data_IF_249723897006
#
_entry.id   IF_249723897006
#
_cell.length_a   1.000
_cell.length_b   1.000
_cell.length_c   1.000
_cell.angle_alpha   90.00
_cell.angle_beta   90.00
_cell.angle_gamma   90.00
#
_symmetry.space_group_name_H-M   'P 1'
#
loop_
_entity.id
_entity.type
_entity.pdbx_description
1 polymer ?
#
# COMPACT_ATOMS: atom_id res chain seq x y z
N UNK A 1 0.62 1.06 -29.04
CA UNK A 1 0.97 -0.21 -28.27
C UNK A 1 1.02 -0.07 -26.77
N UNK A 2 -0.46 -0.46 -26.67
CA UNK A 2 -1.03 -0.19 -25.12
C UNK A 2 -0.35 -0.85 -24.36
N UNK A 3 1.05 -0.58 -23.52
CA UNK A 3 1.55 -0.77 -22.51
C UNK A 3 0.35 -0.36 -21.17
N UNK A 4 0.00 -1.38 -20.25
CA UNK A 4 -0.86 -1.27 -19.12
C UNK A 4 0.10 -0.46 -17.80
N UNK A 5 0.29 0.67 -17.96
CA UNK A 5 1.49 1.24 -16.95
C UNK A 5 1.13 0.84 -15.62
N UNK A 6 1.38 -0.17 -15.28
CA UNK A 6 1.21 -0.96 -14.06
C UNK A 6 2.29 -0.14 -12.69
N UNK A 7 1.33 0.33 -11.81
CA UNK A 7 2.53 1.15 -10.37
C UNK A 7 2.92 -0.25 -9.68
N UNK A 8 3.55 0.18 -8.73
CA UNK A 8 4.79 -0.53 -7.75
C UNK A 8 3.78 -0.07 -6.33
N UNK A 9 3.35 -0.99 -5.44
CA UNK A 9 2.74 -0.12 -4.37
C UNK A 9 3.81 0.60 -3.47
N UNK A 10 3.51 1.67 -3.10
CA UNK A 10 4.49 2.55 -2.48
C UNK A 10 4.57 2.78 -0.97
N UNK A 11 4.03 1.35 0.13
CA UNK A 11 3.95 1.18 1.07
C UNK A 11 5.23 -0.04 0.66
N UNK A 12 4.30 -1.32 0.36
CA UNK A 12 5.63 -2.57 0.11
C UNK A 12 6.75 -2.54 -0.81
N UNK A 13 6.52 -1.93 -1.89
CA UNK A 13 7.22 -2.40 -2.99
C UNK A 13 6.84 -3.47 -3.90
N UNK A 14 5.68 -3.99 -3.65
CA UNK A 14 5.19 -5.17 -4.60
C UNK A 14 5.28 -4.43 -6.23
N UNK A 15 5.67 -5.18 -7.06
CA UNK A 15 5.90 -4.66 -8.37
C UNK A 15 4.71 -4.94 -9.16
N UNK A 16 4.00 -3.96 -10.25
CA UNK A 16 3.08 -3.81 -11.31
C UNK A 16 1.91 -4.14 -10.11
N UNK A 17 1.89 -3.53 -9.25
CA UNK A 17 0.28 -4.06 -7.74
C UNK A 17 -1.11 -3.56 -8.48
N UNK A 18 -0.79 -1.70 -9.04
CA UNK A 18 -1.91 -1.20 -9.29
C UNK A 18 -1.93 -1.31 -10.72
N UNK A 19 -3.10 -1.32 -11.13
CA UNK A 19 -3.56 -1.14 -13.01
C UNK A 19 -3.40 0.31 -13.43
N UNK A 20 -3.38 1.22 -12.14
CA UNK A 20 -3.33 2.75 -12.77
C UNK A 20 -3.28 3.35 -11.79
N UNK A 21 -2.63 5.06 -11.29
CA UNK A 21 -2.19 5.49 -10.46
C UNK A 21 -3.16 6.13 -9.65
N UNK A 22 -3.41 5.97 -8.45
CA UNK A 22 -4.79 6.40 -7.80
C UNK A 22 -5.87 5.81 -7.56
N UNK A 23 -5.92 5.19 -8.19
CA UNK A 23 -7.21 3.97 -8.50
C UNK A 23 -7.66 3.43 -7.47
N UNK A 24 -7.41 4.22 -6.54
CA UNK A 24 -8.12 3.59 -4.66
C UNK A 24 -7.95 1.69 -4.67
N UNK A 25 -6.83 1.31 -5.60
CA UNK A 25 -7.27 -0.23 -5.19
C UNK A 25 -6.31 -0.61 -4.08
N UNK A 26 -6.83 -1.40 -3.54
CA UNK A 26 -5.95 -2.40 -2.70
C UNK A 26 -5.16 -3.11 -2.79
N UNK A 27 -3.86 -2.80 -2.18
CA UNK A 27 -2.49 -3.89 -2.48
C UNK A 27 -2.80 -4.95 -1.83
N UNK A 28 -2.76 -6.07 -2.49
CA UNK A 28 -3.04 -7.35 -1.77
C UNK A 28 -2.31 -8.45 -0.74
N UNK A 29 -1.16 -7.15 -0.91
CA UNK A 29 0.57 -7.53 -0.65
C UNK A 29 0.36 -7.16 1.39
N UNK A 30 0.21 -5.67 1.19
CA UNK A 30 0.06 -5.42 2.40
C UNK A 30 -1.12 -4.63 2.76
N UNK A 31 -1.95 -4.50 2.02
CA UNK A 31 -3.01 -3.86 2.22
C UNK A 31 -3.78 -2.49 2.18
N UNK A 32 -2.33 -1.73 1.56
CA UNK A 32 -2.39 -0.38 1.35
C UNK A 32 -3.61 -0.23 0.35
N UNK A 33 -3.81 1.19 0.44
CA UNK A 33 -5.03 1.00 -0.46
C UNK A 33 -4.33 2.51 -1.65
N UNK A 34 -4.39 2.13 -2.36
CA UNK A 34 -3.47 3.83 -3.42
C UNK A 34 -4.09 5.24 -3.25
N UNK A 35 -4.18 5.40 -2.54
CA UNK A 35 -4.74 6.91 -2.07
C UNK A 35 -3.87 8.12 -2.93
N UNK A 36 -4.43 9.09 -3.50
CA UNK A 36 -3.61 9.62 -4.63
C UNK A 36 -3.33 11.06 -3.36
N UNK A 37 -3.99 11.23 -2.33
CA UNK A 37 -3.58 12.23 -0.96
C UNK A 37 -2.27 11.64 -0.68
N UNK A 38 -2.99 10.89 0.39
CA UNK A 38 -1.63 10.20 1.15
C UNK A 38 -0.35 9.97 0.06
N UNK A 39 -0.34 10.10 -1.37
CA UNK A 39 0.58 9.27 -2.09
C UNK A 39 1.08 11.03 -2.40
N UNK A 40 0.69 12.18 -2.26
CA UNK A 40 0.72 13.66 -2.45
C UNK A 40 1.49 14.12 -1.10
N UNK A 41 1.12 13.61 0.32
CA UNK A 41 1.18 14.01 0.99
C UNK A 41 1.74 12.48 2.07
N UNK A 42 3.13 12.01 1.65
CA UNK A 42 3.00 10.76 2.71
C UNK A 42 3.03 10.76 4.18
N UNK A 43 2.83 12.00 5.04
CA UNK A 43 2.93 13.00 6.06
C UNK A 43 1.42 12.16 6.79
N UNK A 44 0.43 12.31 5.48
CA UNK A 44 -0.71 12.66 5.93
C UNK A 44 -1.33 11.39 6.70
N UNK A 45 -2.06 11.38 7.45
CA UNK A 45 -2.87 11.06 8.78
C UNK A 45 -4.01 10.73 8.37
N UNK A 46 -4.77 9.11 8.46
CA UNK A 46 -6.32 9.40 8.70
C UNK A 46 -6.51 9.10 7.30
N UNK A 47 -8.13 9.21 6.51
CA UNK A 47 -8.05 9.18 4.97
C UNK A 47 -8.19 7.69 4.85
N UNK A 48 -8.13 7.16 4.02
CA UNK A 48 -8.67 5.36 3.49
C UNK A 48 -7.58 4.63 4.18
N UNK A 49 -6.44 4.96 4.53
CA UNK A 49 -5.71 3.81 5.20
C UNK A 49 -5.31 4.29 6.63
N UNK A 50 -6.02 4.60 7.59
CA UNK A 50 -5.73 5.59 9.06
C UNK A 50 -4.32 5.96 9.10
N UNK A 51 -3.43 4.77 8.83
CA UNK A 51 -2.04 5.67 9.03
C UNK A 51 -1.29 6.21 7.94
N UNK A 52 -0.33 7.28 8.09
CA UNK A 52 0.06 7.71 6.77
C UNK A 52 1.02 6.91 6.15
N UNK A 53 1.58 6.91 4.81
CA UNK A 53 2.27 6.14 4.09
C UNK A 53 3.63 5.79 4.47
N UNK A 54 4.42 6.54 5.21
CA UNK A 54 5.19 6.91 6.26
C UNK A 54 5.28 5.98 7.24
N UNK A 55 3.93 5.87 7.69
CA UNK A 55 3.83 4.80 8.94
C UNK A 55 3.55 3.35 8.56
N UNK A 56 3.21 3.48 7.59
CA UNK A 56 2.41 2.24 6.96
C UNK A 56 3.93 1.37 6.28
N UNK A 57 5.04 1.90 5.46
CA UNK A 57 6.24 1.44 5.52
C UNK A 57 6.54 1.21 6.71
N UNK A 58 7.14 1.52 7.70
CA UNK A 58 7.29 1.03 8.86
C UNK A 58 6.80 -0.23 9.58
N UNK A 59 5.56 0.09 9.22
CA UNK A 59 4.57 -0.88 9.83
C UNK A 59 4.52 -2.05 8.86
N UNK A 60 4.78 -2.18 7.75
CA UNK A 60 4.72 -3.18 6.88
C UNK A 60 6.40 -4.38 6.86
N UNK A 61 7.35 -3.52 7.61
CA UNK A 61 8.62 -3.84 7.63
C UNK A 61 8.99 -4.46 9.12
N UNK A 62 8.19 -4.69 10.26
CA UNK A 62 7.98 -5.19 11.43
C UNK A 62 6.75 -6.04 11.19
N UNK A 63 5.23 -6.21 10.11
CA UNK A 63 4.34 -7.04 10.55
C UNK A 63 4.43 -7.82 8.93
N UNK A 64 4.73 -6.93 7.77
CA UNK A 64 4.04 -7.75 6.82
C UNK A 64 2.85 -6.95 6.38
N UNK A 65 1.90 -5.79 6.75
CA UNK A 65 1.10 -5.26 7.08
C UNK A 65 1.31 -4.01 6.75
N UNK A 66 0.86 -2.98 5.72
CA UNK A 66 0.49 -1.41 6.11
C UNK A 66 -0.52 -0.87 7.22
N UNK A 67 -0.81 -1.92 8.21
CA UNK A 67 -1.76 -1.53 9.11
C UNK A 67 -1.42 -2.19 10.06
N UNK A 68 -1.01 -2.35 11.70
CA UNK A 68 -1.89 -3.10 12.74
C UNK A 68 -2.76 -4.20 13.09
N UNK A 69 -3.84 -3.29 12.49
CA UNK A 69 -5.11 -4.03 12.58
C UNK A 69 -5.67 -4.59 11.19
N UNK A 70 -4.62 -4.64 10.15
CA UNK A 70 -4.56 -5.33 9.00
C UNK A 70 -4.28 -6.99 9.45
N UNK A 71 -5.27 -7.58 8.83
CA UNK A 71 -4.50 -8.93 9.34
C UNK A 71 -3.96 -9.23 7.42
N UNK A 72 -2.60 -9.41 7.76
CA UNK A 72 -2.11 -10.28 6.10
C UNK A 72 -3.08 -11.13 5.36
N UNK A 73 -3.21 -10.87 4.34
CA UNK A 73 -3.96 -11.16 3.24
C UNK A 73 -3.28 -12.60 3.38
N UNK A 74 -2.46 -13.15 3.31
CA UNK A 74 -0.99 -14.46 2.92
C UNK A 74 -0.65 -14.63 4.36
N UNK A 75 -1.39 -16.03 4.82
CA UNK A 75 -0.33 -15.98 6.30
C UNK A 75 0.77 -16.56 5.66
N UNK A 76 1.27 -17.20 4.84
CA UNK A 76 2.17 -17.67 4.23
C UNK A 76 3.69 -16.22 4.01
N UNK A 77 3.38 -15.31 4.36
CA UNK A 77 4.39 -13.54 3.82
C UNK A 77 4.56 -13.08 5.06
N UNK A 78 4.28 -13.61 5.72
CA UNK A 78 4.97 -12.80 7.67
C UNK A 78 6.76 -12.68 7.51
N UNK A 79 7.21 -11.95 7.68
CA UNK A 79 8.32 -11.64 7.95
C UNK A 79 8.79 -13.72 8.82
#
# INVERSE_FOLDING_TARGET
MSAQDRFDCPCCGEIDEFKEPGCFEICEMCNWQNDPVQLRDPGMKGGANGLSLNQARQTYIVLGASDPTSRPLDPRRLP
#
